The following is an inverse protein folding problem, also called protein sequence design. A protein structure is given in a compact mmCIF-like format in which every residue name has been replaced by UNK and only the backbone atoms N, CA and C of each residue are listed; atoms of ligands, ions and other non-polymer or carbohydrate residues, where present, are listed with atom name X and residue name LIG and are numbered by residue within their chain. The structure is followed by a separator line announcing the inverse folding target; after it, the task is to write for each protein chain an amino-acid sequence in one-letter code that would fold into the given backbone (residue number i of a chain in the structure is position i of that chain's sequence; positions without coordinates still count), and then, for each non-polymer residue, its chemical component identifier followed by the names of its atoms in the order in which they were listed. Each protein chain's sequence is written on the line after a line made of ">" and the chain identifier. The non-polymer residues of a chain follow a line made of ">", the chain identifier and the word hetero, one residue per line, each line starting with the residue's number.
data_IF_883969169093
#
_entry.id   IF_883969169093
#
_cell.length_a   1.000
_cell.length_b   1.000
_cell.length_c   1.000
_cell.angle_alpha   90.00
_cell.angle_beta   90.00
_cell.angle_gamma   90.00
#
_symmetry.space_group_name_H-M   'P 1'
#
loop_
_entity.id
_entity.type
_entity.pdbx_description
1 polymer ?
#
# COMPACT_ATOMS: atom_id res chain seq x y z
N UNK A 1 7.26 -2.87 19.59
CA UNK A 1 8.61 -2.67 17.95
C UNK A 1 7.78 -2.35 17.30
N UNK A 2 8.18 -1.18 16.93
CA UNK A 2 7.28 -0.27 15.88
C UNK A 2 7.66 -1.17 14.27
N UNK A 3 6.30 -1.64 13.87
CA UNK A 3 6.50 -2.76 12.43
C UNK A 3 7.09 -1.17 11.41
N UNK A 4 7.77 -1.27 11.34
CA UNK A 4 8.76 -0.26 10.29
C UNK A 4 7.65 -0.80 8.72
N UNK A 5 7.55 -1.82 8.39
CA UNK A 5 6.97 -2.43 7.33
C UNK A 5 6.10 -1.66 7.31
N UNK A 6 5.27 -1.85 8.51
CA UNK A 6 3.62 -1.44 8.71
C UNK A 6 3.43 -0.09 8.20
N UNK A 7 4.48 0.77 8.84
CA UNK A 7 4.43 2.27 8.20
C UNK A 7 4.80 2.62 6.81
N UNK A 8 6.13 1.77 6.42
CA UNK A 8 5.68 1.71 4.83
C UNK A 8 4.64 1.41 4.41
N UNK A 9 4.59 0.66 3.93
CA UNK A 9 2.94 0.20 3.41
C UNK A 9 1.79 1.05 3.54
N UNK A 10 1.58 1.69 4.66
CA UNK A 10 0.44 3.01 4.74
C UNK A 10 0.93 4.42 3.98
N UNK A 11 2.12 4.93 4.12
CA UNK A 11 2.72 5.75 3.41
C UNK A 11 2.98 5.29 1.99
N UNK A 12 3.23 4.48 1.41
CA UNK A 12 3.33 3.93 0.11
C UNK A 12 1.77 3.71 -0.36
N UNK A 13 0.73 3.63 0.03
CA UNK A 13 -0.75 3.62 -0.35
C UNK A 13 -1.24 4.68 -0.55
N UNK A 14 -0.88 5.70 0.54
CA UNK A 14 -1.13 6.93 0.92
C UNK A 14 -0.77 7.94 -0.82
N UNK A 15 0.61 7.67 -1.13
CA UNK A 15 1.49 8.15 -2.29
C UNK A 15 0.33 7.23 -3.48
N UNK A 16 0.08 6.43 -4.04
CA UNK A 16 -0.56 5.93 -4.95
C UNK A 16 -2.45 6.23 -4.36
N UNK A 17 -2.82 6.69 -3.87
CA UNK A 17 -4.43 7.10 -3.19
C UNK A 17 -4.39 8.55 -4.03
N UNK A 18 -2.75 9.44 -3.66
CA UNK A 18 -2.57 11.15 -4.43
C UNK A 18 -2.04 10.98 -5.47
N UNK A 19 -1.44 9.90 -6.17
CA UNK A 19 -0.87 10.05 -7.72
C UNK A 19 -2.27 9.37 -8.42
N UNK A 20 -3.18 8.56 -7.91
CA UNK A 20 -3.96 8.35 -8.49
C UNK A 20 -5.12 9.48 -8.88
N UNK A 21 -5.20 10.62 -8.61
CA UNK A 21 -5.98 11.73 -9.11
C UNK A 21 -5.32 12.56 -9.71
N UNK A 22 -3.79 12.78 -9.79
CA UNK A 22 -2.74 14.02 -9.99
C UNK A 22 -2.10 13.22 -11.41
N UNK A 23 -1.45 12.32 -11.14
CA UNK A 23 -0.14 12.15 -12.00
C UNK A 23 -1.16 11.31 -13.34
N UNK A 24 0.25 10.98 -13.95
CA UNK A 24 -0.15 10.41 -15.83
C UNK A 24 -0.87 8.60 -15.35
N UNK A 25 -0.75 8.44 -16.41
CA UNK A 25 -1.55 6.68 -16.07
C UNK A 25 0.06 6.04 -15.60
N UNK A 26 0.54 6.39 -16.10
CA UNK A 26 2.00 5.51 -15.98
C UNK A 26 2.40 5.39 -14.72
N UNK A 27 2.56 6.67 -13.82
CA UNK A 27 2.82 7.29 -12.79
C UNK A 27 2.57 6.54 -11.46
N UNK A 28 1.10 6.77 -12.18
CA UNK A 28 -0.20 5.62 -11.24
C UNK A 28 0.50 4.42 -11.09
N UNK A 29 0.43 3.35 -12.13
CA UNK A 29 0.28 2.44 -12.57
C UNK A 29 1.76 1.72 -11.21
N UNK A 30 2.67 2.71 -11.80
CA UNK A 30 3.86 2.21 -11.12
C UNK A 30 3.25 2.70 -9.26
N UNK A 31 2.89 3.87 -9.18
CA UNK A 31 3.16 4.03 -7.80
C UNK A 31 2.10 2.70 -6.90
N UNK A 32 0.87 2.09 -7.46
CA UNK A 32 0.16 1.22 -7.43
C UNK A 32 0.63 0.24 -6.99
N UNK A 33 1.70 -0.45 -7.69
CA UNK A 33 2.68 -1.54 -8.20
C UNK A 33 3.70 -1.52 -6.66
N UNK A 34 4.17 -0.15 -6.52
CA UNK A 34 4.97 -0.23 -5.46
C UNK A 34 4.54 -0.38 -4.00
N UNK A 35 2.83 0.42 -4.11
CA UNK A 35 2.23 -0.01 -2.69
C UNK A 35 1.45 -1.52 -2.38
N UNK A 36 1.81 -2.16 -3.77
CA UNK A 36 1.26 -3.48 -3.72
C UNK A 36 2.44 -4.05 -2.85
N UNK A 37 3.93 -4.22 -3.36
CA UNK A 37 4.79 -4.74 -3.07
C UNK A 37 4.91 -4.42 -1.12
N UNK A 38 4.83 -3.22 -1.43
CA UNK A 38 4.96 -2.63 0.52
C UNK A 38 3.72 -3.65 1.35
N UNK A 39 2.80 -3.63 0.89
CA UNK A 39 1.72 -4.31 1.89
C UNK A 39 2.04 -6.21 1.98
N UNK A 40 2.61 -6.39 0.94
CA UNK A 40 2.76 -7.81 0.74
C UNK A 40 4.21 -8.08 1.72
N UNK A 41 4.93 -7.55 1.88
CA UNK A 41 6.16 -6.81 2.29
C UNK A 41 6.14 -7.20 4.09
N UNK A 42 4.85 -6.33 4.19
CA UNK A 42 4.37 -6.39 5.48
C UNK A 42 3.84 -6.94 6.01
N UNK A 43 2.54 -7.66 5.21
CA UNK A 43 1.78 -8.78 5.52
C UNK A 43 2.44 -9.80 6.24
N UNK A 44 3.71 -10.64 5.67
CA UNK A 44 4.53 -11.63 5.93
C UNK A 44 4.72 -11.10 7.28
N UNK A 45 5.31 -10.28 7.74
CA UNK A 45 5.84 -9.16 9.14
C UNK A 45 5.25 -8.81 10.01
N UNK A 46 3.99 -8.89 9.76
CA UNK A 46 2.85 -8.54 10.83
C UNK A 46 2.12 -9.04 11.49
N UNK A 47 1.41 -8.87 12.60
CA UNK A 47 0.51 -9.02 13.38
C UNK A 47 -0.95 -9.74 12.85
N UNK A 48 -1.91 -10.31 13.78
CA UNK A 48 -3.10 -10.83 13.28
C UNK A 48 -4.01 -9.31 12.82
N UNK A 49 -3.66 -8.45 13.52
CA UNK A 49 -4.43 -7.14 13.96
C UNK A 49 -4.13 -6.16 12.75
N UNK A 50 -2.64 -6.25 12.51
CA UNK A 50 -1.93 -5.39 10.71
C UNK A 50 -2.14 -6.07 9.58
N UNK A 51 -2.17 -7.20 10.23
CA UNK A 51 -2.81 -8.03 8.71
C UNK A 51 -4.60 -7.48 8.24
N UNK A 52 -4.74 -7.12 9.15
CA UNK A 52 -6.09 -7.12 8.87
C UNK A 52 -6.44 -5.67 8.46
N UNK A 53 -5.73 -4.42 8.81
CA UNK A 53 -5.59 -3.30 8.24
C UNK A 53 -4.46 -3.45 7.05
N UNK A 54 -3.41 -3.84 6.86
CA UNK A 54 -2.66 -4.31 5.53
C UNK A 54 -4.32 -4.78 4.74
N UNK A 55 -5.05 -5.61 4.41
CA UNK A 55 -6.09 -6.14 3.56
C UNK A 55 -6.54 -5.39 3.44
N UNK A 56 -7.35 -4.22 4.09
CA UNK A 56 -7.94 -3.16 3.76
C UNK A 56 -7.20 -2.24 2.87
N UNK A 57 -5.88 -1.85 2.94
CA UNK A 57 -5.45 -1.16 2.04
C UNK A 57 -5.18 -1.89 0.69
N UNK A 58 -4.96 -3.60 0.44
CA UNK A 58 -4.76 -4.11 -0.59
C UNK A 58 -6.07 -4.05 -1.45
N UNK A 59 -7.29 -3.89 -1.00
CA UNK A 59 -8.57 -4.00 -1.40
C UNK A 59 -8.32 -1.95 -1.58
N UNK A 60 -8.01 -1.39 -1.04
CA UNK A 60 -7.97 -0.04 -1.66
C UNK A 60 -7.38 -0.23 -2.97
N UNK A 61 -6.10 -0.78 -2.77
CA UNK A 61 -5.08 -0.22 -4.31
C UNK A 61 -5.50 -1.04 -4.81
N UNK A 62 -6.18 -2.13 -5.10
CA UNK A 62 -7.05 -3.09 -6.06
C UNK A 62 -8.27 -2.47 -6.84
N UNK A 63 -8.97 -1.17 -6.05
CA UNK A 63 -9.74 -0.35 -6.88
C UNK A 63 -9.04 0.95 -7.35
N UNK A 64 -7.97 1.03 -7.73
CA UNK A 64 -7.03 2.16 -8.00
C UNK A 64 -6.27 1.46 -9.28
N UNK A 65 -6.40 0.04 -9.65
CA UNK A 65 -5.87 -0.20 -10.59
C UNK A 65 -6.64 -0.72 -11.57
#
# INVERSE_FOLDING_TARGET
>A
MRNELFQMAKTAVQEAETLANTAEASEQMKAIERAKNAVSSAYANSTDAERRELHTLQEQLDKLS
#
